data_IF_896081062184
#
_entry.id   IF_896081062184
#
_cell.length_a   1.000
_cell.length_b   1.000
_cell.length_c   1.000
_cell.angle_alpha   90.00
_cell.angle_beta   90.00
_cell.angle_gamma   90.00
#
_symmetry.space_group_name_H-M   'P 1'
#
loop_
_entity.id
_entity.type
_entity.pdbx_description
1 polymer ?
#
# COMPACT_ATOMS: atom_id res chain seq x y z
N UNK A 1 8.67 32.84 -28.49
CA UNK A 1 8.47 31.57 -29.86
C UNK A 1 9.86 31.13 -29.80
N UNK A 2 9.60 29.67 -29.53
CA UNK A 2 10.21 28.81 -28.60
C UNK A 2 11.22 28.19 -30.10
N UNK A 3 12.51 27.98 -30.18
CA UNK A 3 12.88 27.28 -30.90
C UNK A 3 13.23 25.62 -31.35
N UNK A 4 13.33 24.66 -32.26
CA UNK A 4 12.92 23.58 -32.19
C UNK A 4 13.83 22.67 -31.13
N UNK A 5 15.34 23.63 -31.31
CA UNK A 5 16.19 23.08 -29.62
C UNK A 5 15.74 23.60 -28.37
N UNK A 6 15.02 24.64 -28.38
CA UNK A 6 14.40 24.63 -26.72
C UNK A 6 12.95 23.77 -26.97
N UNK A 7 12.31 23.40 -27.58
CA UNK A 7 11.37 22.27 -27.19
C UNK A 7 12.47 21.15 -26.92
N UNK A 8 13.48 20.98 -27.79
CA UNK A 8 14.04 19.70 -27.73
C UNK A 8 15.03 19.53 -26.17
N UNK A 9 15.21 20.65 -25.46
CA UNK A 9 15.67 21.06 -24.29
C UNK A 9 14.66 20.35 -22.98
N UNK A 10 13.68 21.39 -23.45
CA UNK A 10 12.12 20.81 -22.39
C UNK A 10 11.69 19.52 -22.64
N UNK A 11 11.88 18.52 -23.87
CA UNK A 11 11.38 17.56 -24.11
C UNK A 11 12.13 16.90 -23.26
N UNK A 12 13.52 16.75 -23.35
CA UNK A 12 14.56 16.14 -22.74
C UNK A 12 14.65 15.95 -21.03
N UNK A 13 14.19 17.53 -20.75
CA UNK A 13 14.50 17.75 -19.08
C UNK A 13 12.64 17.02 -18.77
N UNK A 14 11.61 16.55 -19.80
CA UNK A 14 10.49 16.35 -18.92
C UNK A 14 10.90 14.76 -19.06
N UNK A 15 11.41 14.37 -19.47
CA UNK A 15 11.72 12.61 -19.81
C UNK A 15 11.58 11.92 -18.32
N UNK A 16 12.59 12.52 -17.94
CA UNK A 16 12.77 11.46 -16.49
C UNK A 16 11.69 11.84 -15.62
N UNK A 17 11.12 13.18 -15.52
CA UNK A 17 10.01 13.38 -14.58
C UNK A 17 8.83 12.70 -15.32
N UNK A 18 8.40 12.61 -16.58
CA UNK A 18 7.04 11.71 -16.73
C UNK A 18 7.87 10.01 -16.93
N UNK A 19 8.99 9.63 -16.18
CA UNK A 19 9.48 8.21 -16.39
C UNK A 19 9.23 7.99 -14.75
N UNK A 20 9.43 8.94 -13.77
CA UNK A 20 8.93 9.12 -12.40
C UNK A 20 7.70 8.82 -12.12
N UNK A 21 6.67 9.44 -12.78
CA UNK A 21 5.48 8.83 -12.40
C UNK A 21 4.42 8.26 -13.73
N UNK A 22 5.28 7.10 -14.32
CA UNK A 22 5.01 6.45 -15.09
C UNK A 22 4.85 4.82 -14.41
N UNK A 23 3.03 4.43 -14.26
CA UNK A 23 2.84 3.45 -13.07
C UNK A 23 3.45 2.11 -13.84
N UNK A 24 3.89 1.12 -12.74
CA UNK A 24 4.33 0.14 -12.82
C UNK A 24 4.03 -0.79 -14.07
N UNK A 25 4.60 -1.42 -14.96
CA UNK A 25 3.23 -2.24 -15.90
C UNK A 25 3.63 -3.61 -15.77
N UNK A 26 2.22 -4.37 -14.80
CA UNK A 26 2.51 -5.53 -14.21
C UNK A 26 1.75 -6.63 -15.59
N UNK A 27 1.48 -6.03 -16.87
CA UNK A 27 1.02 -7.05 -17.76
C UNK A 27 2.05 -7.93 -17.98
N UNK A 28 1.71 -9.21 -18.18
CA UNK A 28 2.58 -10.61 -18.62
C UNK A 28 1.37 -11.18 -19.98
N UNK A 29 2.25 -11.23 -21.17
CA UNK A 29 1.49 -11.75 -22.38
C UNK A 29 -0.03 -10.83 -22.20
N UNK A 30 -0.24 -9.45 -22.27
CA UNK A 30 -1.93 -8.62 -21.77
C UNK A 30 -2.45 -9.28 -20.67
N UNK A 31 -1.78 -10.19 -19.84
CA UNK A 31 -2.50 -10.17 -18.59
C UNK A 31 -2.16 -9.80 -17.52
N UNK A 32 -3.00 -8.67 -16.77
CA UNK A 32 -2.94 -7.99 -15.77
C UNK A 32 -2.76 -8.83 -14.20
N UNK A 33 -1.44 -8.90 -14.00
CA UNK A 33 -0.90 -9.61 -12.68
C UNK A 33 -0.98 -8.37 -11.51
N UNK A 34 -1.54 -8.98 -10.94
CA UNK A 34 -1.45 -8.15 -9.14
C UNK A 34 -1.17 -9.14 -8.22
N UNK A 35 -0.79 -8.51 -6.58
CA UNK A 35 -0.94 -9.43 -5.35
C UNK A 35 -1.75 -8.67 -4.42
N UNK A 36 -2.16 -9.72 -3.58
CA UNK A 36 -2.92 -9.19 -2.34
C UNK A 36 -2.00 -8.61 -0.95
N UNK A 37 -1.94 -7.89 -0.94
CA UNK A 37 -0.56 -7.31 0.59
C UNK A 37 -0.34 -8.33 1.35
N UNK A 38 -1.38 -8.53 1.81
CA UNK A 38 -1.33 -10.68 2.70
C UNK A 38 -0.15 -11.21 2.59
N UNK A 39 0.19 -11.17 1.16
CA UNK A 39 1.46 -12.21 0.58
C UNK A 39 2.72 -11.76 1.74
N UNK A 40 2.49 -10.43 2.08
CA UNK A 40 3.91 -9.64 2.81
C UNK A 40 3.82 -9.72 4.31
N UNK A 41 2.45 -10.41 4.78
CA UNK A 41 2.35 -10.60 6.10
C UNK A 41 3.39 -10.65 6.99
N UNK A 42 4.70 -11.46 6.84
CA UNK A 42 5.93 -11.64 7.41
C UNK A 42 7.16 -10.78 7.62
N UNK A 43 7.06 -9.20 7.11
CA UNK A 43 7.80 -8.51 6.94
C UNK A 43 7.45 -7.71 7.98
N UNK A 44 8.44 -7.31 9.01
CA UNK A 44 8.76 -6.78 10.18
C UNK A 44 7.91 -5.70 9.86
N UNK A 45 6.98 -5.05 11.29
CA UNK A 45 6.58 -3.98 11.36
C UNK A 45 7.45 -2.57 11.65
N UNK A 46 6.68 -1.67 11.25
CA UNK A 46 5.86 -1.43 10.07
C UNK A 46 6.07 -1.67 8.99
N UNK A 47 5.44 -2.47 8.34
CA UNK A 47 5.27 -2.95 7.07
C UNK A 47 4.71 -2.32 5.97
N UNK A 48 3.94 -1.23 5.87
CA UNK A 48 3.52 -0.83 4.69
C UNK A 48 4.63 -0.11 3.50
N UNK A 49 5.60 0.42 4.16
CA UNK A 49 6.76 0.99 3.38
C UNK A 49 7.71 0.18 2.73
N UNK A 50 7.66 -0.83 3.79
CA UNK A 50 8.73 -2.36 3.39
C UNK A 50 8.00 -2.96 1.66
N UNK A 51 6.51 -3.24 1.86
CA UNK A 51 5.52 -3.92 1.40
C UNK A 51 5.57 -3.55 -0.31
N UNK A 52 5.51 -1.75 0.14
CA UNK A 52 5.44 -0.87 -1.41
C UNK A 52 6.60 -1.35 -1.74
N UNK A 53 7.65 -1.46 -1.40
CA UNK A 53 9.23 -1.41 -1.64
C UNK A 53 9.51 -2.59 -2.40
N UNK A 54 8.89 -3.87 -1.59
CA UNK A 54 8.91 -5.02 -2.71
C UNK A 54 8.04 -5.43 -3.62
N UNK A 55 6.65 -4.51 -3.93
CA UNK A 55 6.37 -4.67 -4.60
C UNK A 55 7.07 -4.17 -6.20
N UNK A 56 7.04 -2.43 -6.12
CA UNK A 56 8.25 -1.93 -6.43
C UNK A 56 9.53 -2.67 -7.42
N UNK A 57 10.07 -3.41 -6.42
CA UNK A 57 11.62 -4.56 -6.72
C UNK A 57 10.90 -5.78 -8.09
N UNK A 58 9.67 -6.40 -7.22
CA UNK A 58 9.05 -7.20 -7.98
C UNK A 58 8.56 -6.72 -9.40
N UNK A 59 8.00 -5.49 -9.28
CA UNK A 59 7.32 -5.41 -10.97
C UNK A 59 5.96 -5.40 -10.66
N UNK A 60 5.45 -5.42 -9.72
CA UNK A 60 3.86 -5.34 -9.40
C UNK A 60 3.38 -4.44 -9.21
N UNK A 61 2.39 -3.66 -10.20
CA UNK A 61 1.76 -2.42 -10.66
C UNK A 61 0.67 -2.45 -10.11
N UNK A 62 0.04 -3.57 -9.33
CA UNK A 62 -1.71 -3.33 -8.87
C UNK A 62 -1.97 -4.26 -7.78
N UNK A 63 -2.47 -3.67 -6.92
CA UNK A 63 -2.87 -4.75 -5.92
C UNK A 63 -4.07 -4.77 -4.88
N UNK A 64 -4.74 -5.72 -3.94
CA UNK A 64 -5.76 -5.49 -3.38
C UNK A 64 -4.73 -5.43 -1.88
N UNK A 65 -5.24 -4.09 -0.97
CA UNK A 65 -4.86 -3.77 0.33
C UNK A 65 -5.45 -4.61 1.25
N UNK A 66 -4.53 -5.47 2.13
CA UNK A 66 -5.08 -6.11 3.41
C UNK A 66 -4.90 -4.98 4.69
N UNK A 67 -6.51 -4.81 5.07
CA UNK A 67 -6.45 -4.17 5.85
C UNK A 67 -5.37 -3.79 7.36
N UNK A 68 -4.97 -5.27 7.87
CA UNK A 68 -4.19 -5.06 8.81
C UNK A 68 -2.76 -4.30 8.30
N UNK A 69 -2.64 -3.91 7.22
CA UNK A 69 -1.20 -3.02 7.10
C UNK A 69 -1.56 -1.76 6.82
N UNK A 70 -2.43 -0.78 6.57
CA UNK A 70 -2.50 0.02 7.12
C UNK A 70 -4.01 0.67 8.57
N UNK A 71 -4.06 -0.43 8.97
CA UNK A 71 -4.75 -0.64 10.42
C UNK A 71 -3.04 -0.30 11.40
N UNK A 72 -3.64 0.40 12.48
CA UNK A 72 -2.71 -0.14 13.93
C UNK A 72 -2.19 -1.25 14.19
N UNK A 73 -1.24 -1.34 14.53
CA UNK A 73 -0.44 -2.50 15.15
C UNK A 73 -1.04 -2.92 16.15
N UNK A 74 -1.30 -4.63 16.48
CA UNK A 74 -1.15 -5.60 16.98
C UNK A 74 -2.79 -5.42 17.28
N UNK A 75 -3.54 -5.38 16.18
CA UNK A 75 -5.29 -5.75 16.41
C UNK A 75 -5.56 -6.92 16.51
N UNK A 76 -6.52 -7.23 16.61
CA UNK A 76 -7.23 -8.66 16.09
C UNK A 76 -6.19 -9.32 14.90
N UNK A 77 -6.51 -8.68 13.64
CA UNK A 77 -6.10 -9.18 12.35
C UNK A 77 -4.25 -9.64 11.98
N UNK A 78 -3.56 -10.02 11.79
CA UNK A 78 -2.63 -10.05 11.68
C UNK A 78 -1.90 -10.24 10.20
N UNK A 79 -1.62 -9.45 10.30
CA UNK A 79 -0.37 -9.16 9.04
C UNK A 79 1.42 -9.53 10.65
N UNK A 80 2.22 -8.49 9.78
CA UNK A 80 3.67 -8.77 10.37
C UNK A 80 3.36 -8.68 12.25
N UNK A 81 2.57 -7.92 12.29
CA UNK A 81 1.77 -7.98 13.95
C UNK A 81 1.18 -8.90 14.28
N UNK A 82 1.16 -10.83 13.66
CA UNK A 82 0.16 -11.52 14.36
C UNK A 82 0.79 -11.75 15.59
N UNK A 83 2.49 -11.65 15.81
CA UNK A 83 3.10 -12.57 16.42
C UNK A 83 2.86 -11.59 17.84
N UNK A 84 2.12 -10.15 17.75
CA UNK A 84 2.17 -9.37 19.11
C UNK A 84 0.24 -9.23 18.99
N UNK A 85 -0.29 -10.00 18.95
CA UNK A 85 -1.39 -10.49 19.27
C UNK A 85 -1.50 -10.97 20.56
N UNK A 86 -2.49 -10.18 21.94
CA UNK A 86 -2.71 -10.64 22.94
C UNK A 86 -3.22 -12.19 23.19
N UNK A 87 -2.44 -12.75 23.65
CA UNK A 87 -2.37 -14.68 24.12
C UNK A 87 -4.03 -14.74 25.07
N UNK A 88 -4.38 -14.05 25.71
CA UNK A 88 -5.19 -14.15 26.38
C UNK A 88 -6.60 -13.81 25.80
N UNK A 89 -7.39 -13.96 26.32
CA UNK A 89 -9.54 -13.57 25.85
C UNK A 89 -9.42 -12.36 25.93
N UNK A 90 -9.43 -11.92 26.94
CA UNK A 90 -9.43 -10.31 27.41
C UNK A 90 -8.74 -8.96 27.09
N UNK A 91 -7.18 -9.61 26.87
CA UNK A 91 -6.69 -8.30 26.01
C UNK A 91 -7.35 -8.65 24.81
N UNK A 92 -7.36 -9.51 24.10
CA UNK A 92 -7.92 -9.77 22.38
C UNK A 92 -9.55 -9.25 22.53
N UNK A 93 -9.89 -9.13 23.38
CA UNK A 93 -10.96 -8.29 23.64
C UNK A 93 -11.12 -6.49 23.73
N UNK A 94 -9.91 -6.43 24.34
CA UNK A 94 -9.73 -4.93 24.32
C UNK A 94 -8.79 -4.22 22.96
N UNK A 95 -8.13 -5.13 22.58
CA UNK A 95 -7.74 -4.86 20.93
C UNK A 95 -8.85 -4.33 20.14
N UNK A 96 -9.48 -5.25 19.99
CA UNK A 96 -11.02 -5.13 19.59
C UNK A 96 -11.54 -3.86 19.37
N UNK A 97 -11.87 -3.69 20.95
CA UNK A 97 -12.12 -2.41 21.55
C UNK A 97 -11.54 -1.15 21.03
N UNK A 98 -10.36 -1.06 21.36
CA UNK A 98 -9.18 -0.07 20.52
C UNK A 98 -9.09 -0.11 19.11
N UNK A 99 -9.18 -1.08 18.11
CA UNK A 99 -9.23 -0.65 17.35
C UNK A 99 -10.69 -0.37 16.26
N UNK A 100 -11.94 -0.58 17.60
CA UNK A 100 -12.54 -0.36 16.84
C UNK A 100 -12.77 1.05 16.95
N UNK A 101 -12.80 1.69 18.39
CA UNK A 101 -12.18 3.12 18.61
C UNK A 101 -11.52 3.94 17.45
N UNK A 102 -10.32 3.57 17.23
CA UNK A 102 -9.57 3.83 15.89
C UNK A 102 -10.36 4.34 14.64
N UNK A 103 -11.22 2.95 14.29
CA UNK A 103 -11.81 3.22 12.86
C UNK A 103 -12.60 4.19 12.96
N UNK A 104 -13.76 4.15 13.92
CA UNK A 104 -14.76 5.57 14.27
C UNK A 104 -14.23 6.74 14.22
N UNK A 105 -12.72 6.73 14.64
CA UNK A 105 -12.05 8.33 15.15
C UNK A 105 -11.26 8.97 14.05
N UNK A 106 -10.79 7.86 13.16
CA UNK A 106 -9.60 7.94 12.29
C UNK A 106 -9.90 8.97 11.38
N UNK A 107 -9.39 10.37 10.93
CA UNK A 107 -9.41 11.17 9.77
C UNK A 107 -9.38 10.41 8.40
N UNK A 108 -9.61 10.65 7.05
CA UNK A 108 -9.93 10.38 5.70
C UNK A 108 -8.66 10.77 5.11
N UNK A 109 -7.58 11.75 6.39
CA UNK A 109 -6.56 11.95 5.55
C UNK A 109 -5.33 10.91 5.56
N UNK A 110 -5.55 10.05 6.81
CA UNK A 110 -4.92 8.91 7.08
C UNK A 110 -4.99 8.14 5.58
N UNK A 111 -5.86 7.22 5.50
CA UNK A 111 -6.12 6.41 4.10
C UNK A 111 -5.80 7.41 2.52
N UNK A 112 -5.78 8.73 2.86
CA UNK A 112 -5.30 9.58 1.81
C UNK A 112 -3.78 9.34 1.45
N UNK A 113 -3.10 9.50 2.98
CA UNK A 113 -1.74 9.45 2.75
C UNK A 113 -1.23 8.42 2.34
N UNK A 114 -1.81 6.81 2.86
CA UNK A 114 -1.85 5.38 2.29
C UNK A 114 -1.76 5.52 0.75
N UNK A 115 -3.10 5.95 0.71
CA UNK A 115 -3.64 5.69 -1.36
C UNK A 115 -1.89 6.68 -1.97
N UNK A 116 -1.69 8.11 -1.22
CA UNK A 116 -0.45 8.59 -2.15
C UNK A 116 0.96 7.75 -2.29
N UNK A 117 0.88 7.05 -0.59
CA UNK A 117 2.31 5.95 -1.60
C UNK A 117 2.64 5.26 -2.47
N UNK A 118 0.97 4.59 -2.43
CA UNK A 118 0.83 3.67 -3.46
C UNK A 118 1.28 4.36 -5.00
N UNK A 119 0.66 5.44 -4.89
CA UNK A 119 0.60 6.46 -6.34
C UNK A 119 1.82 6.48 -6.74
N UNK A 120 2.86 7.16 -5.72
CA UNK A 120 3.82 7.78 -5.68
C UNK A 120 4.69 6.47 -5.88
N UNK A 121 4.73 5.37 -5.96
CA UNK A 121 4.95 4.02 -5.93
C UNK A 121 4.81 3.69 -7.63
N UNK A 122 3.66 4.09 -8.35
CA UNK A 122 3.43 3.76 -9.69
C UNK A 122 2.56 2.47 -9.64
N UNK A 123 1.93 2.35 -8.14
CA UNK A 123 1.59 0.96 -7.76
C UNK A 123 -0.06 1.29 -7.63
N UNK A 124 -1.37 0.70 -8.26
CA UNK A 124 -2.87 0.87 -8.37
C UNK A 124 -3.01 0.15 -7.21
N UNK A 125 -4.11 0.62 -6.00
CA UNK A 125 -4.95 -0.15 -5.64
C UNK A 125 -6.29 -0.42 -6.52
N UNK A 126 -6.60 -1.66 -6.49
CA UNK A 126 -7.41 -2.14 -7.04
C UNK A 126 -9.00 -2.41 -5.73
N UNK A 127 -8.48 -2.95 -5.01
CA UNK A 127 -9.40 -3.64 -3.64
C UNK A 127 -8.75 -2.79 -2.19
N UNK A 128 -9.43 -3.12 -1.67
CA UNK A 128 -9.71 -3.35 -0.35
C UNK A 128 -10.07 -4.44 0.85
N UNK A 129 -9.06 -5.15 0.90
CA UNK A 129 -9.49 -6.48 1.78
C UNK A 129 -10.07 -6.47 3.02
N UNK A 130 -11.57 -6.25 3.45
CA UNK A 130 -11.39 -5.86 4.86
C UNK A 130 -12.57 -7.66 5.38
N UNK A 131 -11.72 -8.38 6.22
CA UNK A 131 -12.47 -9.41 6.83
C UNK A 131 -13.72 -9.09 7.34
N UNK A 132 -15.09 -9.45 7.45
CA UNK A 132 -16.20 -9.60 8.18
C UNK A 132 -15.70 -10.15 9.61
N UNK A 133 -15.38 -10.97 9.40
CA UNK A 133 -15.72 -12.17 10.70
C UNK A 133 -14.65 -11.18 11.99
N UNK A 134 -14.73 -10.73 13.21
CA UNK A 134 -14.84 -10.89 14.77
C UNK A 134 -14.19 -11.57 15.13
#
# INVERSE_FOLDING_TARGET
>A
MYSRRDFGKIAMAGVPLAAAWAKINSKVNGVQIGVQTYSFRDFPAPALDAIIKAMTEIGLGQCEVFAAHVEPAGGPRGGAEAKMRPQNADARKEAREELRKWRLSVSMDHFKGVRKKFDDAGIEIYAYNYSFND
#
